data_IF_291596403685
#
_entry.id   IF_291596403685
#
_cell.length_a   1.000
_cell.length_b   1.000
_cell.length_c   1.000
_cell.angle_alpha   90.00
_cell.angle_beta   90.00
_cell.angle_gamma   90.00
#
_symmetry.space_group_name_H-M   'P 1'
#
loop_
_entity.id
_entity.type
_entity.pdbx_description
1 polymer ?
#
# COMPACT_ATOMS: atom_id res chain seq x y z
N UNK A 1 10.06 -14.70 1.52
CA UNK A 1 9.67 -13.68 2.83
C UNK A 1 8.05 -15.30 3.20
N UNK A 2 8.35 -14.92 4.45
CA UNK A 2 7.05 -15.45 4.75
C UNK A 2 5.86 -15.33 4.13
N UNK A 3 5.07 -16.32 4.11
CA UNK A 3 3.68 -16.31 3.24
C UNK A 3 2.77 -15.82 4.19
N UNK A 4 2.70 -15.67 5.81
CA UNK A 4 2.26 -14.84 6.65
C UNK A 4 1.89 -13.26 6.37
N UNK A 5 3.50 -12.93 6.37
CA UNK A 5 4.01 -11.17 6.53
C UNK A 5 3.41 -10.99 5.12
N UNK A 6 3.75 -11.90 3.78
CA UNK A 6 2.98 -11.24 2.86
C UNK A 6 1.41 -10.86 2.62
N UNK A 7 0.93 -12.04 3.48
CA UNK A 7 -0.75 -11.94 3.28
C UNK A 7 -1.06 -10.59 3.52
N UNK A 8 -0.31 -10.08 4.90
CA UNK A 8 -1.06 -8.79 6.13
C UNK A 8 -0.45 -7.55 5.37
N UNK A 9 1.03 -7.55 4.81
CA UNK A 9 0.50 -6.86 3.93
C UNK A 9 0.00 -6.61 2.91
N UNK A 10 -0.48 -7.24 1.45
CA UNK A 10 -1.74 -7.46 0.86
C UNK A 10 -2.60 -7.02 1.39
N UNK A 11 -2.68 -7.21 2.50
CA UNK A 11 -4.14 -6.66 3.62
C UNK A 11 -4.24 -5.30 3.32
N UNK A 12 -3.56 -4.94 4.32
CA UNK A 12 -2.93 -3.30 4.65
C UNK A 12 -3.08 -2.58 3.21
N UNK A 13 -2.49 -3.36 2.33
CA UNK A 13 -2.44 -2.20 0.97
C UNK A 13 -3.72 -2.29 0.14
N UNK A 14 -4.38 -2.93 0.40
CA UNK A 14 -5.78 -3.28 0.12
C UNK A 14 -6.66 -1.90 0.79
N UNK A 15 -6.26 -2.26 2.46
CA UNK A 15 -7.20 -1.11 2.91
C UNK A 15 -6.84 0.51 2.75
N UNK A 16 -5.41 0.56 2.09
CA UNK A 16 -4.90 1.80 1.87
C UNK A 16 -5.60 2.47 0.57
N UNK A 17 -5.50 1.47 -0.14
CA UNK A 17 -5.72 1.51 -1.65
C UNK A 17 -7.47 1.86 -1.47
N UNK A 18 -7.89 1.67 -0.76
CA UNK A 18 -9.82 2.06 -0.67
C UNK A 18 -9.76 3.69 -0.07
N UNK A 19 -8.88 3.61 1.27
CA UNK A 19 -8.99 4.91 1.41
C UNK A 19 -8.47 5.76 0.49
N UNK A 20 -7.39 5.71 -0.66
CA UNK A 20 -6.88 6.37 -1.59
C UNK A 20 -7.89 6.56 -2.55
N UNK A 21 -8.91 5.74 -2.97
CA UNK A 21 -9.88 5.96 -3.99
C UNK A 21 -11.22 6.67 -3.18
N UNK A 22 -11.44 6.72 -1.92
CA UNK A 22 -12.46 8.13 -1.61
C UNK A 22 -11.23 9.34 -0.72
N UNK A 23 -10.20 9.36 -0.60
CA UNK A 23 -9.59 10.69 -0.73
C UNK A 23 -9.88 11.67 -2.24
N UNK A 24 -9.26 10.33 -3.20
CA UNK A 24 -9.66 11.14 -4.46
C UNK A 24 -11.12 11.70 -4.93
N UNK A 25 -11.69 10.70 -4.48
CA UNK A 25 -13.20 11.14 -5.08
C UNK A 25 -13.81 12.43 -4.21
N UNK A 26 -13.12 12.78 -3.13
CA UNK A 26 -13.46 13.90 -2.23
C UNK A 26 -12.42 14.87 -2.96
N UNK A 27 -11.27 14.51 -3.25
CA UNK A 27 -10.50 15.59 -3.75
C UNK A 27 -9.57 16.34 -2.61
N UNK A 28 -9.76 15.38 -1.88
CA UNK A 28 -8.30 15.47 -0.62
C UNK A 28 -7.35 14.95 -0.93
N UNK A 29 -6.49 16.14 -1.65
CA UNK A 29 -4.95 16.67 -2.31
C UNK A 29 -4.27 15.38 -1.25
N UNK A 30 -4.50 16.07 -0.23
CA UNK A 30 -3.30 15.73 1.30
C UNK A 30 -3.19 14.35 1.45
N UNK A 31 -4.76 13.67 1.43
CA UNK A 31 -4.87 12.57 1.97
C UNK A 31 -4.80 11.30 0.75
N UNK A 32 -4.70 12.23 -0.68
CA UNK A 32 -4.40 11.24 -1.75
C UNK A 32 -3.14 11.29 -1.80
N UNK A 33 -2.08 11.90 -1.67
CA UNK A 33 -0.92 12.00 -1.38
C UNK A 33 -0.60 11.19 -0.56
N UNK A 34 -0.53 10.91 0.74
CA UNK A 34 -0.23 10.12 1.79
C UNK A 34 -0.62 8.98 1.59
N UNK A 35 -1.99 8.28 1.19
CA UNK A 35 -2.35 6.99 0.98
C UNK A 35 -1.37 6.37 -0.21
N UNK A 36 -1.05 7.48 -1.74
CA UNK A 36 -0.33 7.10 -2.57
C UNK A 36 1.01 6.64 -1.86
N UNK A 37 1.61 7.29 -0.80
CA UNK A 37 2.83 6.75 -0.55
C UNK A 37 3.18 5.74 0.34
N UNK A 38 2.34 5.88 0.84
CA UNK A 38 1.85 3.79 1.54
C UNK A 38 1.87 2.89 0.89
N UNK A 39 0.80 3.41 -0.05
CA UNK A 39 0.63 1.53 -1.21
C UNK A 39 2.32 1.69 -1.56
N UNK A 40 3.06 2.94 -2.14
CA UNK A 40 4.08 2.24 -2.58
C UNK A 40 5.64 2.03 -2.04
N UNK A 41 5.46 2.49 -0.37
CA UNK A 41 5.86 1.76 0.22
C UNK A 41 5.63 0.48 0.54
N UNK A 42 4.80 0.03 0.63
CA UNK A 42 4.34 -1.48 0.89
C UNK A 42 4.99 -2.45 -0.39
N UNK A 43 4.53 -1.67 -1.67
CA UNK A 43 4.95 -2.39 -2.87
C UNK A 43 6.53 -2.08 -3.16
N UNK A 44 7.24 -1.33 -2.31
CA UNK A 44 8.29 -1.80 -2.22
C UNK A 44 9.37 -2.58 -1.57
N UNK A 45 7.98 -2.99 -0.49
CA UNK A 45 8.94 -4.19 0.54
C UNK A 45 7.97 -5.33 -0.43
N UNK A 46 7.29 -5.24 -0.52
CA UNK A 46 7.12 -6.55 -1.16
C UNK A 46 8.02 -7.60 -2.32
N UNK A 47 8.21 -6.07 -3.79
CA UNK A 47 9.22 -5.89 -4.32
C UNK A 47 10.20 -6.59 -3.87
N UNK A 48 11.34 -5.80 -2.62
CA UNK A 48 12.37 -6.25 -2.26
C UNK A 48 12.40 -7.50 -1.59
N UNK A 49 11.42 -7.99 -0.88
CA UNK A 49 11.67 -9.05 -0.56
C UNK A 49 11.26 -10.11 -1.33
N UNK A 50 10.68 -10.31 -2.41
CA UNK A 50 11.06 -11.27 -3.27
C UNK A 50 11.71 -11.57 -4.12
N UNK A 51 12.33 -10.08 -4.71
CA UNK A 51 13.98 -10.16 -5.08
C UNK A 51 14.57 -10.18 -4.51
N UNK A 52 15.23 -10.55 -3.14
CA UNK A 52 15.72 -10.83 -2.14
C UNK A 52 16.31 -12.39 -1.82
N UNK A 53 17.10 -12.75 -2.90
CA UNK A 53 17.31 -14.29 -2.33
C UNK A 53 18.75 -14.49 -2.02
#
# INVERSE_FOLDING_TARGET
MEPHRRRKLLKIRKSFLERYKLAKQFGDNFYTKYFAKQIRDIDEELINEEGDK
#
